data_IF_804820659513
#
_entry.id   IF_804820659513
#
_cell.length_a   1.000
_cell.length_b   1.000
_cell.length_c   1.000
_cell.angle_alpha   90.00
_cell.angle_beta   90.00
_cell.angle_gamma   90.00
#
_symmetry.space_group_name_H-M   'P 1'
#
loop_
_entity.id
_entity.type
_entity.pdbx_description
1 polymer ?
#
# COMPACT_ATOMS: atom_id res chain seq x y z
N UNK A 1 -9.90 -12.43 26.19
CA UNK A 1 -9.43 -14.01 25.96
C UNK A 1 -7.60 -14.00 26.47
N UNK A 2 -6.49 -12.99 25.41
CA UNK A 2 -5.02 -12.74 25.63
C UNK A 2 -4.72 -12.74 26.99
N UNK A 3 -5.32 -11.38 27.86
CA UNK A 3 -5.15 -11.42 29.14
C UNK A 3 -5.23 -12.32 29.99
N UNK A 4 -6.28 -13.24 29.86
CA UNK A 4 -6.43 -14.80 30.70
C UNK A 4 -5.20 -15.63 30.45
N UNK A 5 -5.34 -15.78 29.34
CA UNK A 5 -3.72 -16.44 29.25
C UNK A 5 -2.84 -16.58 29.28
N UNK A 6 -2.10 -14.68 29.33
CA UNK A 6 -1.00 -14.48 30.03
C UNK A 6 -1.00 -14.78 31.34
N UNK A 7 -2.00 -14.43 31.96
CA UNK A 7 -1.96 -14.51 33.73
C UNK A 7 -2.13 -16.01 33.73
N UNK A 8 -2.75 -16.78 33.17
CA UNK A 8 -2.19 -18.58 33.40
C UNK A 8 -0.71 -18.85 32.85
N UNK A 9 -0.62 -18.28 32.03
CA UNK A 9 1.01 -18.48 31.66
C UNK A 9 2.21 -18.24 32.66
N UNK A 10 1.78 -16.71 33.34
CA UNK A 10 2.76 -16.44 34.57
C UNK A 10 2.56 -17.45 35.68
N UNK A 11 0.95 -17.83 35.62
CA UNK A 11 1.22 -19.04 37.12
C UNK A 11 1.38 -20.16 37.20
N UNK A 12 1.69 -20.69 35.68
CA UNK A 12 1.81 -22.02 35.03
C UNK A 12 3.72 -21.91 35.74
N UNK A 13 4.45 -20.69 34.95
CA UNK A 13 5.69 -20.41 35.09
C UNK A 13 6.50 -20.36 36.85
N UNK A 14 5.14 -19.91 37.63
CA UNK A 14 5.67 -19.85 39.13
C UNK A 14 5.52 -21.39 39.39
N UNK A 15 4.69 -22.31 39.40
CA UNK A 15 4.14 -23.23 39.83
C UNK A 15 4.67 -24.63 40.01
N UNK A 16 4.93 -24.72 38.61
CA UNK A 16 5.91 -26.10 38.22
C UNK A 16 7.06 -25.91 37.35
N UNK A 17 8.61 -25.95 38.22
CA UNK A 17 9.63 -25.41 37.56
C UNK A 17 10.39 -26.54 36.57
N UNK A 18 9.44 -27.55 36.28
CA UNK A 18 9.93 -28.40 35.00
C UNK A 18 9.28 -27.94 33.89
N UNK A 19 8.05 -27.90 33.68
CA UNK A 19 7.41 -27.38 33.09
C UNK A 19 7.44 -25.79 32.53
N UNK A 20 7.75 -24.89 33.48
CA UNK A 20 8.16 -23.49 33.26
C UNK A 20 9.42 -23.64 32.53
N UNK A 21 10.20 -24.21 32.65
CA UNK A 21 11.29 -23.71 31.97
C UNK A 21 11.04 -24.20 30.33
N UNK A 22 10.35 -25.28 30.00
CA UNK A 22 9.91 -25.50 28.46
C UNK A 22 9.04 -24.50 27.69
N UNK A 23 8.11 -23.76 28.77
CA UNK A 23 7.08 -23.35 28.44
C UNK A 23 8.01 -21.65 27.96
N UNK A 24 8.82 -21.19 29.08
CA UNK A 24 9.16 -20.24 28.93
C UNK A 24 10.34 -20.37 27.69
N UNK A 25 10.92 -21.56 27.10
CA UNK A 25 11.76 -21.73 25.97
C UNK A 25 10.81 -21.57 24.86
N UNK A 26 9.99 -22.15 24.76
CA UNK A 26 8.65 -21.70 23.85
C UNK A 26 8.51 -20.69 23.41
N UNK A 27 8.30 -19.82 24.86
CA UNK A 27 7.43 -18.31 24.42
C UNK A 27 8.89 -17.36 23.61
N UNK A 28 10.39 -18.02 24.26
CA UNK A 28 10.86 -17.04 24.03
C UNK A 28 11.28 -17.31 22.17
N UNK A 29 11.19 -18.49 21.96
CA UNK A 29 11.15 -19.10 20.57
C UNK A 29 9.96 -18.42 19.37
N UNK A 30 8.82 -18.27 19.94
CA UNK A 30 7.86 -17.73 19.47
C UNK A 30 8.29 -16.54 19.36
N UNK A 31 8.46 -15.71 20.47
CA UNK A 31 8.54 -14.22 20.36
C UNK A 31 9.71 -13.66 19.31
N UNK A 32 10.36 -14.58 19.50
CA UNK A 32 11.63 -13.72 18.52
C UNK A 32 11.26 -14.39 17.32
N UNK A 33 10.52 -15.35 16.78
CA UNK A 33 10.12 -15.83 15.24
C UNK A 33 9.12 -14.85 14.61
N UNK A 34 8.11 -14.30 16.03
CA UNK A 34 6.72 -13.46 15.75
C UNK A 34 7.75 -11.71 15.60
N UNK A 35 8.69 -11.45 15.94
CA UNK A 35 9.35 -10.44 15.94
C UNK A 35 9.60 -10.41 14.78
N UNK A 36 10.74 -11.17 14.14
CA UNK A 36 11.33 -10.99 13.22
C UNK A 36 10.38 -11.01 11.71
N UNK A 37 8.93 -12.02 12.30
CA UNK A 37 8.30 -11.62 10.99
C UNK A 37 7.71 -10.42 11.18
N UNK A 38 7.58 -9.70 12.15
CA UNK A 38 6.94 -8.59 12.32
C UNK A 38 8.00 -7.71 11.54
N UNK A 39 8.91 -7.79 11.45
CA UNK A 39 9.97 -6.65 11.26
C UNK A 39 9.95 -6.45 9.75
N UNK A 40 9.93 -7.89 9.17
CA UNK A 40 9.63 -8.07 7.87
C UNK A 40 9.00 -7.20 7.12
N UNK A 41 7.44 -7.92 7.76
CA UNK A 41 6.41 -7.13 7.06
C UNK A 41 6.45 -5.45 7.23
N UNK A 42 6.38 -4.90 8.16
CA UNK A 42 6.70 -3.08 8.58
C UNK A 42 7.94 -2.94 7.61
N UNK A 43 8.91 -3.74 7.07
CA UNK A 43 9.93 -3.47 6.02
C UNK A 43 9.01 -3.12 4.84
N UNK A 44 8.44 -4.35 4.14
CA UNK A 44 8.06 -4.63 2.90
C UNK A 44 6.67 -3.32 2.83
N UNK A 45 6.31 -3.74 3.96
CA UNK A 45 5.28 -1.94 3.72
C UNK A 45 5.79 -0.53 3.60
N UNK A 46 6.81 -0.57 4.47
CA UNK A 46 7.46 1.20 3.85
C UNK A 46 7.83 1.31 2.90
N UNK A 47 8.26 0.19 2.07
CA UNK A 47 9.24 0.14 0.59
C UNK A 47 8.41 0.40 -0.42
N UNK A 48 6.85 -0.68 -0.29
CA UNK A 48 5.48 -0.32 -1.28
C UNK A 48 4.92 0.89 -0.87
N UNK A 49 5.30 1.67 0.41
CA UNK A 49 4.95 3.29 0.52
C UNK A 49 5.74 3.60 -0.07
N UNK A 50 7.21 3.74 -0.15
CA UNK A 50 8.06 4.44 -0.95
C UNK A 50 7.56 4.30 -2.23
N UNK A 51 7.55 3.30 -2.95
CA UNK A 51 7.18 3.08 -4.66
C UNK A 51 6.11 3.66 -4.76
N UNK A 52 4.73 3.70 -3.96
CA UNK A 52 3.44 4.40 -4.35
C UNK A 52 3.77 5.45 -4.43
N UNK A 53 4.57 6.02 -3.48
CA UNK A 53 5.07 7.94 -3.57
C UNK A 53 5.46 8.37 -4.99
N UNK A 54 6.87 7.64 -4.98
CA UNK A 54 7.29 7.83 -6.29
C UNK A 54 6.04 7.40 -7.36
N UNK A 55 5.69 6.29 -7.97
CA UNK A 55 4.27 6.36 -9.30
C UNK A 55 3.66 7.19 -9.32
N UNK A 56 3.29 7.84 -7.94
CA UNK A 56 2.02 8.81 -8.21
C UNK A 56 2.64 10.34 -8.44
N UNK A 57 3.59 10.44 -8.18
CA UNK A 57 4.32 11.73 -8.72
C UNK A 57 4.62 11.55 -10.39
N UNK A 58 5.14 10.19 -10.55
CA UNK A 58 5.06 9.79 -12.10
C UNK A 58 4.05 10.21 -12.78
N UNK A 59 3.35 9.76 -12.39
CA UNK A 59 1.27 9.51 -12.72
C UNK A 59 0.77 10.89 -13.02
N UNK A 60 1.22 11.56 -12.36
CA UNK A 60 0.88 13.27 -12.24
C UNK A 60 2.18 13.87 -13.32
N UNK A 61 2.94 13.51 -13.60
CA UNK A 61 3.69 14.23 -14.20
C UNK A 61 3.38 13.61 -15.76
N UNK A 62 3.05 12.46 -16.26
CA UNK A 62 2.22 12.10 -17.31
C UNK A 62 1.12 13.08 -17.91
N UNK A 63 0.27 13.17 -16.84
CA UNK A 63 -1.12 13.31 -17.14
C UNK A 63 -0.35 15.26 -17.24
N UNK A 64 0.25 15.59 -16.53
CA UNK A 64 0.81 17.35 -16.65
C UNK A 64 1.10 17.34 -18.41
N UNK A 65 2.19 16.10 -18.79
CA UNK A 65 3.31 16.37 -20.01
C UNK A 65 2.08 16.15 -21.08
N UNK A 66 0.65 15.38 -21.48
CA UNK A 66 0.28 14.84 -22.11
C UNK A 66 -0.68 15.55 -22.90
N UNK A 67 0.10 16.14 -24.62
CA UNK A 67 -0.19 16.73 -25.34
C UNK A 67 -1.42 16.95 -26.22
N UNK A 68 -2.49 15.87 -26.03
CA UNK A 68 -3.80 15.95 -26.32
C UNK A 68 -4.85 16.43 -25.58
N UNK A 69 -4.18 16.36 -23.76
CA UNK A 69 -5.40 16.83 -23.24
C UNK A 69 -5.22 18.27 -23.04
N UNK A 70 -6.47 19.24 -23.02
CA UNK A 70 -6.55 20.86 -22.62
C UNK A 70 -5.91 21.12 -21.13
N UNK A 71 -5.22 22.53 -20.88
CA UNK A 71 -4.90 22.26 -19.16
C UNK A 71 -5.98 22.13 -18.68
N UNK A 72 -7.44 22.88 -18.46
CA UNK A 72 -8.59 22.58 -17.55
C UNK A 72 -8.70 21.27 -17.36
N UNK A 73 -8.57 20.35 -18.49
CA UNK A 73 -8.92 18.70 -18.69
C UNK A 73 -8.53 18.49 -17.38
N UNK A 74 -6.89 18.20 -18.01
CA UNK A 74 -5.57 17.96 -16.99
C UNK A 74 -6.15 17.98 -15.58
N UNK A 75 -6.17 19.24 -15.23
CA UNK A 75 -6.31 19.78 -13.94
C UNK A 75 -7.69 19.66 -12.85
N UNK A 76 -8.77 18.73 -13.81
CA UNK A 76 -9.60 18.59 -13.31
C UNK A 76 -9.26 16.83 -12.95
N UNK A 77 -8.75 16.55 -13.66
CA UNK A 77 -8.24 14.84 -13.72
C UNK A 77 -7.26 14.34 -12.35
N UNK A 78 -6.41 15.76 -12.38
CA UNK A 78 -5.39 15.19 -11.81
C UNK A 78 -5.92 15.85 -10.09
N UNK A 79 -6.88 16.61 -10.00
CA UNK A 79 -7.75 16.69 -8.70
C UNK A 79 -8.34 15.75 -8.05
N UNK A 80 -8.91 14.99 -8.98
CA UNK A 80 -10.01 13.92 -9.14
C UNK A 80 -8.92 12.68 -8.34
N UNK A 81 -7.99 12.45 -9.17
CA UNK A 81 -7.27 11.69 -8.57
C UNK A 81 -6.59 11.83 -7.55
N UNK A 82 -6.07 13.03 -7.16
CA UNK A 82 -5.36 13.48 -5.59
C UNK A 82 -6.86 12.90 -4.60
N UNK A 83 -7.61 13.30 -5.14
CA UNK A 83 -9.10 13.55 -4.22
C UNK A 83 -9.75 11.78 -3.93
N UNK A 84 -9.19 10.95 -4.89
CA UNK A 84 -9.72 8.91 -4.76
C UNK A 84 -9.14 9.04 -3.47
N UNK A 85 -9.90 8.20 -3.16
CA UNK A 85 -10.06 7.44 -1.84
C UNK A 85 -9.16 6.31 -1.25
N UNK A 86 -8.83 5.88 -2.61
CA UNK A 86 -8.03 4.28 -2.54
C UNK A 86 -7.24 4.38 -3.29
N UNK A 87 -6.01 3.28 -3.78
CA UNK A 87 -5.46 3.36 -5.03
C UNK A 87 -6.14 2.85 -6.48
N UNK A 88 -7.52 2.14 -5.84
CA UNK A 88 -8.37 1.32 -7.50
C UNK A 88 -8.86 2.60 -8.09
N UNK A 89 -9.55 3.76 -6.93
CA UNK A 89 -9.99 4.72 -7.62
C UNK A 89 -9.07 5.54 -8.36
N UNK A 90 -7.93 5.87 -8.01
CA UNK A 90 -6.86 6.32 -8.20
C UNK A 90 -6.48 5.99 -10.03
N UNK A 91 -6.04 4.06 -10.04
CA UNK A 91 -6.02 3.68 -11.31
C UNK A 91 -7.33 3.89 -12.01
N UNK A 92 -8.48 3.67 -11.83
CA UNK A 92 -9.49 4.27 -12.51
C UNK A 92 -9.18 5.60 -13.06
N UNK A 93 -9.39 6.79 -12.08
CA UNK A 93 -9.09 7.90 -12.67
C UNK A 93 -8.12 8.15 -13.79
N UNK A 94 -6.97 7.13 -13.74
CA UNK A 94 -5.81 7.40 -14.63
C UNK A 94 -6.02 6.71 -15.63
N UNK A 95 -6.57 5.77 -15.59
CA UNK A 95 -7.41 5.00 -17.15
C UNK A 95 -8.43 5.41 -18.35
N UNK A 96 -9.05 6.74 -17.23
CA UNK A 96 -9.98 7.27 -17.63
C UNK A 96 -9.55 8.43 -18.73
N UNK A 97 -8.39 8.93 -17.66
CA UNK A 97 -7.61 10.21 -18.81
C UNK A 97 -7.12 9.54 -19.60
N UNK A 98 -6.32 8.30 -19.60
CA UNK A 98 -5.80 7.76 -20.82
C UNK A 98 -6.35 7.63 -21.90
N UNK A 99 -7.23 7.09 -22.07
CA UNK A 99 -8.77 6.26 -23.00
C UNK A 99 -9.21 8.10 -23.60
N UNK A 100 -9.56 8.86 -22.93
CA UNK A 100 -10.02 10.42 -23.70
C UNK A 100 -8.52 10.67 -24.12
N UNK A 101 -7.51 9.86 -24.01
CA UNK A 101 -6.02 11.06 -24.11
C UNK A 101 -5.88 10.72 -25.48
N UNK A 102 -6.24 8.92 -25.54
CA UNK A 102 -6.19 8.38 -26.49
C UNK A 102 -6.99 8.81 -28.05
N UNK A 103 -8.60 8.52 -27.79
CA UNK A 103 -9.42 9.03 -28.31
C UNK A 103 -9.34 10.50 -28.64
N UNK A 104 -8.81 11.63 -28.24
CA UNK A 104 -8.37 12.66 -28.82
C UNK A 104 -7.37 12.62 -29.78
N UNK A 105 -6.38 12.39 -29.78
CA UNK A 105 -4.76 11.73 -30.62
C UNK A 105 -5.27 11.02 -31.59
N UNK A 106 -6.17 10.47 -31.68
CA UNK A 106 -6.74 9.47 -33.14
C UNK A 106 -7.53 10.72 -33.38
N UNK A 107 -8.24 11.40 -33.20
CA UNK A 107 -9.18 12.46 -33.60
C UNK A 107 -8.07 13.48 -34.41
N UNK A 108 -7.30 13.84 -33.79
CA UNK A 108 -6.28 14.80 -34.52
C UNK A 108 -5.81 13.81 -35.48
N UNK A 109 -5.30 12.88 -35.40
CA UNK A 109 -4.94 12.04 -36.35
C UNK A 109 -5.58 11.90 -37.92
N UNK A 110 -6.76 11.71 -37.82
CA UNK A 110 -7.52 11.27 -38.74
C UNK A 110 -7.95 12.95 -39.46
N UNK A 111 -7.30 13.40 -38.70
CA UNK A 111 -7.70 15.26 -39.61
C UNK A 111 -6.47 15.53 -40.10
N UNK A 112 -5.42 15.20 -40.09
CA UNK A 112 -4.63 15.01 -40.80
C UNK A 112 -3.85 14.00 -41.61
N UNK A 113 -5.22 13.11 -42.38
CA UNK A 113 -5.48 12.44 -43.88
C UNK A 113 -6.66 13.28 -44.54
#
# INVERSE_FOLDING_TARGET
MFAISIIYFFYFIIINHSLSAHLLLSFIIGFTLWSICLAIHLKLLYEKKGKRKVMNIETINEMKKNKYMSPGRKERYIKDYNASKNELEKIMTYAQFMLEAKERENAVKNLEI
#
